data_IF_635843349249
#
_entry.id   IF_635843349249
#
_cell.length_a   1.000
_cell.length_b   1.000
_cell.length_c   1.000
_cell.angle_alpha   90.00
_cell.angle_beta   90.00
_cell.angle_gamma   90.00
#
_symmetry.space_group_name_H-M   'P 1'
#
loop_
_entity.id
_entity.type
_entity.pdbx_description
1 polymer ?
#
# COMPACT_ATOMS: atom_id res chain seq x y z
N UNK A 1 22.69 -3.67 -24.47
CA UNK A 1 22.33 -4.37 -22.96
C UNK A 1 21.31 -3.11 -22.45
N UNK A 2 20.45 -2.76 -22.43
CA UNK A 2 19.11 -1.27 -22.00
C UNK A 2 19.37 -1.90 -20.74
N UNK A 3 20.27 -0.60 -19.96
CA UNK A 3 20.27 -0.55 -18.29
C UNK A 3 18.59 -0.60 -18.06
N UNK A 4 17.60 -1.00 -17.76
CA UNK A 4 15.99 -0.50 -16.94
C UNK A 4 16.37 -0.37 -15.92
N UNK A 5 16.66 1.19 -16.13
CA UNK A 5 16.62 2.12 -14.65
C UNK A 5 15.61 1.85 -13.94
N UNK A 6 15.05 0.83 -13.48
CA UNK A 6 13.91 1.29 -11.61
C UNK A 6 14.35 1.96 -11.09
N UNK A 7 13.34 3.03 -11.16
CA UNK A 7 13.31 4.41 -10.15
C UNK A 7 12.73 3.94 -8.76
N UNK A 8 13.19 3.53 -8.44
CA UNK A 8 12.70 3.86 -7.07
C UNK A 8 11.94 4.83 -6.42
N UNK A 9 10.69 4.51 -6.38
CA UNK A 9 9.83 5.69 -5.81
C UNK A 9 10.17 5.76 -4.16
N UNK A 10 10.40 7.36 -4.06
CA UNK A 10 10.56 7.06 -2.61
C UNK A 10 9.04 7.44 -1.99
N UNK A 11 8.14 6.81 -0.81
CA UNK A 11 7.04 7.02 -0.36
C UNK A 11 6.82 8.11 0.66
N UNK A 12 8.18 9.23 1.18
CA UNK A 12 8.19 10.24 1.97
C UNK A 12 6.99 11.27 1.15
N UNK A 13 6.18 11.53 1.95
CA UNK A 13 5.51 12.80 1.98
C UNK A 13 4.52 12.41 0.83
N UNK A 14 4.02 10.92 0.36
CA UNK A 14 2.71 10.47 -0.32
C UNK A 14 1.89 9.89 -0.13
N UNK A 15 0.64 10.22 -0.92
CA UNK A 15 -0.37 9.19 -0.27
C UNK A 15 -0.71 8.24 -0.59
N UNK A 16 -0.95 7.12 -0.10
CA UNK A 16 -1.08 6.01 -0.65
C UNK A 16 -2.30 4.89 -0.22
N UNK A 17 -2.75 4.43 -0.93
CA UNK A 17 -3.81 3.88 -0.90
C UNK A 17 -3.91 2.26 -1.33
N UNK A 18 -4.26 1.28 -0.26
CA UNK A 18 -4.11 -0.58 -0.37
C UNK A 18 -5.44 -0.77 -0.31
N UNK A 19 -5.46 -1.62 -1.26
CA UNK A 19 -6.71 -2.60 -1.04
C UNK A 19 -6.28 -3.87 -0.38
N UNK A 20 -7.00 -4.70 0.48
CA UNK A 20 -6.83 -6.01 1.23
C UNK A 20 -5.91 -4.93 2.26
N UNK A 21 -5.87 -4.36 2.62
CA UNK A 21 -5.50 -3.19 3.56
C UNK A 21 -5.50 -3.85 5.24
N UNK A 22 -6.23 -4.02 5.68
CA UNK A 22 -6.68 -4.71 6.47
C UNK A 22 -6.24 -6.02 7.66
N UNK A 23 -5.63 -6.96 6.83
CA UNK A 23 -4.96 -7.79 6.72
C UNK A 23 -3.72 -8.35 6.49
N UNK A 24 -2.54 -9.39 7.20
CA UNK A 24 -2.16 -10.15 6.39
C UNK A 24 -0.58 -9.25 5.90
N UNK A 25 -0.42 -9.31 4.48
CA UNK A 25 0.15 -8.90 3.80
C UNK A 25 0.12 -7.17 3.77
N UNK A 26 -1.22 -6.73 3.19
CA UNK A 26 -1.33 -5.75 3.01
C UNK A 26 -1.32 -4.39 4.18
N UNK A 27 -1.14 -5.19 5.66
CA UNK A 27 -1.63 -4.32 7.06
C UNK A 27 -0.15 -4.36 6.83
N UNK A 28 1.03 -5.61 6.82
CA UNK A 28 2.18 -5.40 6.62
C UNK A 28 3.16 -4.16 5.80
N UNK A 29 2.10 -3.76 4.72
CA UNK A 29 2.91 -3.10 4.07
C UNK A 29 2.62 -1.20 4.37
N UNK A 30 0.99 -1.63 4.61
CA UNK A 30 0.74 -0.24 5.03
C UNK A 30 1.47 0.57 6.45
N UNK A 31 2.14 -0.98 7.54
CA UNK A 31 2.92 -0.27 8.51
C UNK A 31 4.07 -0.02 8.24
N UNK A 32 4.87 -0.49 6.97
CA UNK A 32 5.96 -0.20 6.37
C UNK A 32 5.66 1.34 5.91
N UNK A 33 5.12 1.76 4.55
CA UNK A 33 4.80 2.73 4.36
C UNK A 33 4.80 3.73 5.27
N UNK A 34 3.67 3.81 5.98
CA UNK A 34 4.26 4.86 7.25
C UNK A 34 4.92 4.59 8.24
N UNK A 35 6.01 3.90 8.02
CA UNK A 35 7.01 4.19 8.98
C UNK A 35 8.59 4.51 8.02
N UNK A 36 8.56 4.97 6.40
CA UNK A 36 9.32 5.23 5.82
C UNK A 36 8.88 6.66 5.39
N UNK A 37 7.82 7.52 5.98
CA UNK A 37 7.22 9.02 5.83
C UNK A 37 5.74 8.53 4.63
N UNK A 38 5.39 8.10 4.02
CA UNK A 38 4.37 8.45 3.91
C UNK A 38 3.20 9.31 4.48
N UNK A 39 2.70 10.42 3.68
CA UNK A 39 1.92 11.28 4.33
C UNK A 39 0.33 10.88 5.25
N UNK A 40 -0.22 10.02 4.25
CA UNK A 40 -1.66 9.20 4.42
C UNK A 40 -1.74 7.88 4.07
N UNK A 41 -2.05 6.74 4.34
CA UNK A 41 -2.20 5.29 4.12
C UNK A 41 -4.48 5.45 4.50
N UNK A 42 -4.45 4.99 3.15
CA UNK A 42 -5.70 4.92 3.72
C UNK A 42 -6.19 2.82 2.67
N UNK A 43 -6.76 2.41 3.44
CA UNK A 43 -7.16 0.81 3.36
C UNK A 43 -8.44 0.71 3.12
N UNK A 44 -8.45 -0.18 2.08
CA UNK A 44 -10.01 -0.68 1.71
C UNK A 44 -9.43 -2.14 2.03
N UNK A 45 -11.07 -2.89 2.51
CA UNK A 45 -11.13 -4.14 2.20
C UNK A 45 -12.77 -4.33 1.79
N UNK A 46 -13.00 -5.42 1.35
CA UNK A 46 -14.40 -6.03 1.20
C UNK A 46 -14.68 -6.36 2.15
N UNK A 47 -16.26 -6.18 2.78
CA UNK A 47 -16.73 -6.75 4.01
C UNK A 47 -17.13 -8.28 2.59
N UNK A 48 -16.29 -9.39 3.44
CA UNK A 48 -16.86 -10.75 3.19
C UNK A 48 -18.25 -11.03 3.47
N UNK A 49 -18.83 -10.74 4.19
CA UNK A 49 -20.43 -10.43 5.02
C UNK A 49 -21.35 -10.10 3.66
N UNK A 50 -21.15 -9.12 3.06
CA UNK A 50 -21.77 -8.13 1.65
C UNK A 50 -20.77 -8.35 0.94
N UNK A 51 -19.70 -8.86 0.37
CA UNK A 51 -19.40 -9.09 -1.08
C UNK A 51 -19.96 -10.05 -1.87
N UNK A 52 -20.70 -9.71 -3.08
CA UNK A 52 -21.57 -11.03 -3.79
C UNK A 52 -20.91 -11.60 -4.92
N UNK A 53 -19.31 -11.73 -4.28
CA UNK A 53 -18.73 -12.87 -5.33
C UNK A 53 -18.81 -13.99 -5.20
#
# INVERSE_FOLDING_TARGET
MTKISREIREVKDKVIVITGGTSGIGLSIAKHMLKNGAKYVALFELDHKNSRI
#
